data_IF_341609634426
#
_entry.id   IF_341609634426
#
_cell.length_a   1.000
_cell.length_b   1.000
_cell.length_c   1.000
_cell.angle_alpha   90.00
_cell.angle_beta   90.00
_cell.angle_gamma   90.00
#
_symmetry.space_group_name_H-M   'P 1'
#
loop_
_entity.id
_entity.type
_entity.pdbx_description
1 polymer ?
#
# COMPACT_ATOMS: atom_id res chain seq x y z
N UNK A 1 -15.11 -0.89 8.08
CA UNK A 1 -15.05 -1.33 9.78
C UNK A 1 -13.78 -0.34 10.55
N UNK A 2 -12.63 -0.69 11.02
CA UNK A 2 -12.07 -0.47 11.39
C UNK A 2 -10.52 0.28 10.68
N UNK A 3 -10.67 -0.40 9.69
CA UNK A 3 -10.06 0.18 8.82
C UNK A 3 -10.29 1.32 7.76
N UNK A 4 -11.30 1.42 8.20
CA UNK A 4 -11.98 2.46 7.51
C UNK A 4 -12.10 3.72 8.44
N UNK A 5 -12.22 3.30 9.34
CA UNK A 5 -12.00 4.14 10.80
C UNK A 5 -10.63 5.18 10.64
N UNK A 6 -9.70 4.50 11.03
CA UNK A 6 -8.54 4.46 10.47
C UNK A 6 -7.90 5.39 10.03
N UNK A 7 -8.54 5.25 8.56
CA UNK A 7 -8.38 6.13 7.10
C UNK A 7 -8.85 7.47 7.14
N UNK A 8 -10.26 7.43 8.18
CA UNK A 8 -11.10 8.57 7.44
C UNK A 8 -10.29 9.91 8.35
N UNK A 9 -9.27 9.69 9.19
CA UNK A 9 -8.56 10.50 9.21
C UNK A 9 -7.61 11.29 8.59
N UNK A 10 -7.53 10.79 7.51
CA UNK A 10 -6.65 11.29 6.08
C UNK A 10 -6.89 12.44 5.91
N UNK A 11 -6.33 12.83 4.93
CA UNK A 11 -6.80 14.26 3.89
C UNK A 11 -7.38 13.08 2.53
N UNK A 12 -8.67 13.93 1.86
CA UNK A 12 -9.21 13.29 1.10
C UNK A 12 -8.71 12.39 -0.02
N UNK A 13 -7.36 13.51 -0.28
CA UNK A 13 -6.59 12.50 -1.67
C UNK A 13 -5.96 11.33 -1.37
N UNK A 14 -5.61 11.44 -0.25
CA UNK A 14 -4.74 9.99 0.36
C UNK A 14 -5.76 9.05 0.21
N UNK A 15 -6.92 9.29 0.92
CA UNK A 15 -8.41 8.56 1.03
C UNK A 15 -8.31 7.88 -0.75
N UNK A 16 -8.34 8.68 -1.15
CA UNK A 16 -9.02 8.44 -2.70
C UNK A 16 -7.95 7.64 -3.32
N UNK A 17 -6.68 8.06 -2.99
CA UNK A 17 -5.80 7.42 -3.36
C UNK A 17 -5.43 5.67 -3.04
N UNK A 18 -5.31 5.81 -1.81
CA UNK A 18 -5.53 4.28 -0.98
C UNK A 18 -6.97 3.18 -1.65
N UNK A 19 -7.60 4.24 -2.12
CA UNK A 19 -8.98 2.98 -2.55
C UNK A 19 -8.75 3.04 -4.16
N UNK A 20 -8.23 3.87 -4.76
CA UNK A 20 -7.62 3.57 -6.31
C UNK A 20 -6.78 2.59 -5.97
N UNK A 21 -5.53 2.49 -5.56
CA UNK A 21 -4.08 1.54 -5.54
C UNK A 21 -4.98 0.20 -5.37
N UNK A 22 -5.85 0.23 -4.17
CA UNK A 22 -6.08 -1.16 -3.88
C UNK A 22 -7.58 -1.72 -4.90
N UNK A 23 -7.91 -0.87 -5.35
CA UNK A 23 -8.70 -1.33 -6.40
C UNK A 23 -7.65 -2.13 -7.94
N UNK A 24 -6.86 -1.67 -8.28
CA UNK A 24 -5.79 -1.13 -9.35
C UNK A 24 -4.84 -2.48 -9.08
N UNK A 25 -4.14 -2.78 -7.70
CA UNK A 25 -3.83 -3.54 -7.28
C UNK A 25 -4.20 -5.34 -7.39
N UNK A 26 -5.61 -4.85 -7.01
CA UNK A 26 -6.45 -5.93 -6.87
C UNK A 26 -7.23 -6.70 -8.46
N UNK A 27 -7.43 -5.88 -9.07
CA UNK A 27 -7.60 -6.13 -10.53
C UNK A 27 -6.48 -6.76 -10.98
N UNK A 28 -5.71 -6.59 -10.82
CA UNK A 28 -4.31 -6.76 -11.33
C UNK A 28 -3.60 -8.27 -10.83
N UNK A 29 -4.24 -8.80 -9.93
CA UNK A 29 -4.32 -10.06 -8.92
C UNK A 29 -3.72 -10.52 -7.86
N UNK A 30 -3.18 -9.06 -7.38
CA UNK A 30 -3.03 -9.32 -5.55
C UNK A 30 -4.00 -9.73 -5.11
N UNK A 31 -3.88 -10.42 -3.97
CA UNK A 31 -4.86 -11.09 -3.26
C UNK A 31 -4.88 -10.59 -2.04
N UNK A 32 -4.07 -9.73 -1.29
CA UNK A 32 -3.84 -8.58 -0.26
C UNK A 32 -3.21 -7.91 -0.35
N UNK A 33 -3.74 -6.50 0.15
CA UNK A 33 -2.99 -5.01 -0.26
C UNK A 33 -2.90 -4.56 0.87
N UNK A 34 -1.89 -3.89 1.88
CA UNK A 34 -1.50 -3.20 3.25
C UNK A 34 -1.22 -1.91 3.38
N UNK A 35 -1.75 -1.28 3.80
CA UNK A 35 -0.78 0.53 4.30
C UNK A 35 0.22 -0.43 5.22
N UNK A 36 1.41 0.87 5.19
CA UNK A 36 2.47 0.51 6.37
C UNK A 36 2.95 2.01 6.73
N UNK A 37 3.97 1.81 7.42
CA UNK A 37 4.34 3.62 7.70
C UNK A 37 3.62 4.50 8.79
N UNK A 38 3.59 5.95 8.31
CA UNK A 38 3.71 6.83 9.30
C UNK A 38 1.82 6.84 8.87
N UNK A 39 1.03 6.74 7.96
CA UNK A 39 -0.33 6.83 7.71
C UNK A 39 -1.00 5.56 8.52
N UNK A 40 -0.62 4.04 8.49
CA UNK A 40 -1.04 2.87 9.74
C UNK A 40 -0.96 3.64 11.20
N UNK A 41 0.42 4.22 11.05
CA UNK A 41 0.31 4.14 12.50
C UNK A 41 0.11 5.69 13.27
N UNK A 42 -0.56 6.44 12.07
CA UNK A 42 -1.66 7.92 12.58
C UNK A 42 0.04 9.16 13.03
N UNK A 43 1.45 9.02 12.29
CA UNK A 43 2.12 9.80 12.67
C UNK A 43 2.23 10.50 11.44
N UNK A 44 1.53 10.52 10.33
CA UNK A 44 1.27 11.02 8.90
C UNK A 44 1.20 13.08 9.00
N UNK A 45 1.94 13.10 7.83
CA UNK A 45 1.82 15.00 7.60
C UNK A 45 1.41 14.81 6.10
N UNK A 46 1.16 15.89 5.78
CA UNK A 46 0.71 16.47 4.42
C UNK A 46 2.00 16.32 3.27
N UNK A 47 3.19 15.73 4.19
CA UNK A 47 4.19 15.16 2.99
C UNK A 47 4.49 13.69 3.11
N UNK A 48 3.91 12.95 3.68
CA UNK A 48 3.86 11.22 3.91
C UNK A 48 3.41 10.66 2.79
N UNK A 49 4.48 9.55 2.63
CA UNK A 49 4.06 8.65 1.30
C UNK A 49 3.28 7.92 1.81
N UNK A 50 2.56 7.39 0.52
CA UNK A 50 1.72 6.14 1.24
C UNK A 50 2.41 4.75 1.06
N UNK A 51 2.53 4.44 1.97
CA UNK A 51 3.53 2.96 1.97
C UNK A 51 2.35 1.95 1.77
N UNK A 52 2.70 1.35 0.70
CA UNK A 52 1.70 0.19 0.20
C UNK A 52 2.59 -1.06 0.09
N UNK A 53 2.52 -2.26 0.94
CA UNK A 53 2.84 -3.28 0.90
C UNK A 53 1.75 -4.79 -0.38
N UNK A 54 1.70 -5.25 -0.72
CA UNK A 54 1.10 -6.34 -1.46
C UNK A 54 1.70 -7.45 -1.22
N UNK A 55 0.46 -8.67 -1.36
CA UNK A 55 0.86 -10.42 -1.70
C UNK A 55 0.02 -10.78 -3.12
N UNK A 56 0.52 -11.89 -3.05
CA UNK A 56 -0.08 -12.43 -4.26
C UNK A 56 0.32 -11.92 -6.18
N UNK A 57 0.99 -11.06 -5.71
CA UNK A 57 1.40 -10.43 -7.18
C UNK A 57 2.39 -10.74 -7.85
N UNK A 58 2.46 -11.39 -8.98
CA UNK A 58 3.88 -11.58 -10.02
C UNK A 58 4.59 -10.67 -10.14
N UNK A 59 6.10 -11.01 -10.42
CA UNK A 59 6.74 -9.87 -10.65
C UNK A 59 6.77 -9.20 -11.90
N UNK A 60 6.14 -9.81 -13.04
CA UNK A 60 5.74 -8.94 -14.04
C UNK A 60 4.66 -7.65 -13.73
N UNK A 61 3.67 -8.34 -13.52
CA UNK A 61 2.36 -7.65 -12.94
C UNK A 61 2.66 -6.31 -11.74
N UNK A 62 3.80 -6.69 -11.27
CA UNK A 62 4.40 -5.74 -10.02
C UNK A 62 4.96 -4.87 -10.72
N UNK A 63 5.54 -4.37 -11.86
CA UNK A 63 6.66 -3.39 -12.25
C UNK A 63 5.33 -2.65 -13.20
N UNK A 64 4.22 -3.38 -13.48
CA UNK A 64 3.34 -2.83 -14.47
C UNK A 64 2.67 -2.23 -13.69
N UNK A 65 2.11 -2.74 -12.83
CA UNK A 65 1.03 -1.90 -11.76
C UNK A 65 2.05 -0.58 -11.31
N UNK A 66 3.06 -0.74 -10.99
CA UNK A 66 3.47 0.22 -10.34
C UNK A 66 3.43 1.64 -11.09
N UNK A 67 4.20 1.49 -12.37
CA UNK A 67 3.85 2.62 -13.35
C UNK A 67 2.69 3.26 -13.48
N UNK A 68 0.91 2.15 -13.60
CA UNK A 68 -0.11 2.04 -13.66
C UNK A 68 -0.10 3.63 -12.33
N UNK A 69 0.27 3.16 -11.62
CA UNK A 69 0.26 3.95 -10.03
C UNK A 69 0.59 5.26 -9.84
N UNK A 70 1.92 5.10 -10.76
CA UNK A 70 2.45 6.65 -10.69
C UNK A 70 1.48 7.46 -11.40
N UNK A 71 1.16 6.86 -12.43
CA UNK A 71 0.29 7.88 -13.26
C UNK A 71 -1.00 8.19 -12.76
N UNK A 72 -2.00 7.41 -12.15
CA UNK A 72 -3.08 7.60 -11.27
C UNK A 72 -3.49 7.88 -9.77
N UNK A 73 -2.39 7.52 -9.28
CA UNK A 73 -2.09 8.17 -7.90
C UNK A 73 -1.80 9.85 -7.44
N UNK A 74 -2.28 10.98 -6.77
CA UNK A 74 -1.63 12.26 -6.41
C UNK A 74 -0.62 12.37 -5.84
N UNK A 75 -0.65 11.73 -5.06
CA UNK A 75 0.52 11.35 -3.75
C UNK A 75 1.95 10.01 -4.03
N UNK A 76 2.76 10.75 -3.33
CA UNK A 76 3.80 9.55 -3.87
C UNK A 76 3.51 8.75 -2.90
N UNK A 77 4.38 7.19 -3.26
CA UNK A 77 4.16 6.21 -2.87
C UNK A 77 4.87 5.30 -3.07
N UNK A 78 5.41 4.31 -2.08
CA UNK A 78 6.24 3.10 -1.90
C UNK A 78 5.35 2.01 -2.39
N UNK A 79 5.81 1.05 -3.23
CA UNK A 79 5.33 -0.57 -3.48
C UNK A 79 6.05 -1.53 -3.02
N UNK A 80 5.60 -2.32 -1.80
CA UNK A 80 6.87 -3.52 -1.68
C UNK A 80 5.58 -4.48 -1.65
N UNK A 81 6.69 -5.05 -2.62
CA UNK A 81 5.69 -7.14 -2.55
C UNK A 81 6.62 -7.88 -1.32
N UNK A 82 5.43 -8.27 -0.72
CA UNK A 82 5.84 -9.10 0.67
C UNK A 82 6.24 -10.75 0.33
N UNK A 83 5.85 -10.76 -0.95
CA UNK A 83 6.12 -12.17 -1.61
C UNK A 83 7.90 -12.16 -1.70
N UNK A 84 8.30 -11.30 -1.91
CA UNK A 84 10.12 -11.45 -2.46
C UNK A 84 10.50 -11.68 -0.98
N UNK A 85 11.24 -12.91 -0.90
CA UNK A 85 11.74 -13.53 0.02
C UNK A 85 13.20 -12.99 -0.16
N UNK A 86 13.47 -12.55 -0.64
CA UNK A 86 14.97 -11.96 -0.66
C UNK A 86 15.27 -10.74 -0.61
N UNK A 87 14.18 -9.76 -0.09
CA UNK A 87 14.20 -8.72 0.47
C UNK A 87 13.74 -8.35 1.99
N UNK A 88 14.92 -8.28 2.16
CA UNK A 88 15.00 -8.30 4.03
C UNK A 88 14.00 -7.09 4.69
N UNK A 89 13.63 -6.05 3.76
CA UNK A 89 12.45 -5.42 4.37
C UNK A 89 11.27 -5.76 4.59
N UNK A 90 10.80 -6.45 3.30
CA UNK A 90 9.52 -7.44 2.94
C UNK A 90 9.37 -8.09 4.04
N UNK A 91 10.76 -9.01 4.42
CA UNK A 91 10.98 -10.39 5.56
C UNK A 91 10.27 -9.51 7.18
N UNK A 92 11.17 -8.18 7.60
CA UNK A 92 11.04 -7.68 8.40
C UNK A 92 9.18 -7.13 8.99
N UNK A 93 9.08 -6.51 7.68
CA UNK A 93 7.51 -6.14 7.69
C UNK A 93 6.46 -7.12 8.32
N UNK A 94 7.03 -8.25 7.50
CA UNK A 94 5.83 -9.66 8.12
C UNK A 94 6.18 -10.32 9.17
N UNK A 95 7.37 -10.29 9.66
CA UNK A 95 7.97 -10.29 11.01
C UNK A 95 7.14 -9.68 12.50
N UNK A 96 7.41 -8.02 12.35
CA UNK A 96 7.42 -6.98 13.24
C UNK A 96 5.20 -6.73 13.44
N UNK A 97 5.28 -7.00 12.18
CA UNK A 97 3.55 -6.46 11.70
C UNK A 97 4.04 -4.98 11.65
N UNK A 98 2.68 -4.07 11.68
CA UNK A 98 2.62 -2.85 11.53
C UNK A 98 1.80 -2.70 10.70
N UNK A 99 1.54 -3.72 9.52
CA UNK A 99 0.92 -3.67 8.51
C UNK A 99 -0.79 -3.75 8.89
N UNK A 100 -1.59 -2.46 8.11
CA UNK A 100 -3.14 -2.57 8.16
C UNK A 100 -3.86 -3.10 6.73
N UNK A 101 -4.15 -4.21 6.92
CA UNK A 101 -4.84 -4.24 5.79
C UNK A 101 -5.94 -3.41 4.47
N UNK A 102 -6.13 -3.24 3.80
CA UNK A 102 -6.76 -2.55 2.81
C UNK A 102 -7.52 -2.96 2.31
N UNK A 103 -7.18 -4.25 1.34
CA UNK A 103 -8.02 -5.03 0.72
C UNK A 103 -7.57 -6.81 0.51
#
# INVERSE_FOLDING_TARGET
>A
TQMVDKLGDLPYSYQEDIKKATRILKENGATEVFIFGSIANGKFNKNSDIDIAVKGLNQKNFYKVASILMFELENEFDLIDLDEKENRFSQMLLKVGGLLRVG
#
